data_IF_294565134686
#
_entry.id   IF_294565134686
#
_cell.length_a   1.000
_cell.length_b   1.000
_cell.length_c   1.000
_cell.angle_alpha   90.00
_cell.angle_beta   90.00
_cell.angle_gamma   90.00
#
_symmetry.space_group_name_H-M   'P 1'
#
loop_
_entity.id
_entity.type
_entity.pdbx_description
1 polymer ?
#
# COMPACT_ATOMS: atom_id res chain seq x y z
N UNK A 1 28.26 -4.82 3.64
CA UNK A 1 26.94 -5.46 3.77
C UNK A 1 25.72 -4.60 4.40
N UNK A 2 24.78 -4.92 4.27
CA UNK A 2 23.68 -4.23 4.60
C UNK A 2 23.53 -4.80 6.13
N UNK A 3 22.87 -4.10 7.40
CA UNK A 3 22.57 -4.95 8.51
C UNK A 3 21.76 -5.96 8.67
N UNK A 4 21.87 -7.06 9.11
CA UNK A 4 20.90 -8.56 8.65
C UNK A 4 19.75 -8.69 8.89
N UNK A 5 18.99 -7.06 8.89
CA UNK A 5 17.65 -6.76 9.36
C UNK A 5 16.81 -5.81 8.69
N UNK A 6 17.84 -4.84 7.69
CA UNK A 6 17.58 -3.71 7.38
C UNK A 6 16.59 -4.08 6.63
N UNK A 7 15.44 -3.25 7.23
CA UNK A 7 13.88 -2.82 7.29
C UNK A 7 14.03 -1.11 7.08
N UNK A 8 13.11 -0.83 5.89
CA UNK A 8 12.98 0.71 5.81
C UNK A 8 11.47 0.52 5.84
N UNK A 9 10.88 1.78 6.58
CA UNK A 9 9.33 1.82 5.97
C UNK A 9 9.59 3.16 4.27
N UNK A 10 8.19 2.45 3.77
CA UNK A 10 7.86 3.22 2.58
C UNK A 10 7.81 4.86 3.18
N UNK A 11 8.55 5.87 2.19
CA UNK A 11 8.11 6.69 2.50
C UNK A 11 6.72 8.03 2.29
N UNK A 12 6.07 8.31 3.19
CA UNK A 12 4.77 9.00 3.09
C UNK A 12 4.63 10.48 2.79
N UNK A 13 4.43 10.52 1.37
CA UNK A 13 3.99 12.20 1.15
C UNK A 13 3.46 13.21 1.91
N UNK A 14 3.99 14.37 2.26
CA UNK A 14 3.49 15.22 3.26
C UNK A 14 2.30 16.05 2.76
N UNK A 15 1.43 15.43 1.87
CA UNK A 15 0.09 16.14 1.30
C UNK A 15 -0.91 15.01 1.16
N UNK A 16 -0.89 13.63 1.41
CA UNK A 16 -1.60 12.23 1.80
C UNK A 16 -2.38 12.65 2.72
N UNK A 17 -3.61 12.09 2.82
CA UNK A 17 -4.79 11.88 3.87
C UNK A 17 -3.81 11.04 5.26
N UNK A 18 -2.68 10.59 5.08
CA UNK A 18 -1.93 9.54 5.80
C UNK A 18 -1.21 10.66 6.81
N UNK A 19 -1.45 12.21 6.71
CA UNK A 19 -1.03 13.25 6.90
C UNK A 19 -1.35 13.38 8.62
N UNK A 20 -2.41 12.67 9.15
CA UNK A 20 -2.37 12.04 10.31
C UNK A 20 -1.85 11.03 11.43
N UNK A 21 -0.72 10.53 10.85
CA UNK A 21 0.00 10.06 11.13
C UNK A 21 1.19 10.74 11.90
N UNK A 22 1.63 10.29 13.13
CA UNK A 22 3.01 10.74 13.64
C UNK A 22 3.70 10.79 12.96
N UNK A 23 4.55 11.49 11.89
CA UNK A 23 5.25 11.15 10.88
C UNK A 23 7.00 11.35 12.03
N UNK A 24 6.95 11.96 12.95
CA UNK A 24 8.10 11.90 14.01
C UNK A 24 8.68 10.31 13.98
N UNK A 25 8.07 9.11 14.16
CA UNK A 25 8.40 8.09 14.60
C UNK A 25 8.86 6.79 13.19
N UNK A 26 8.62 7.52 11.83
CA UNK A 26 8.73 6.65 10.63
C UNK A 26 9.90 6.40 10.49
N UNK A 27 10.56 5.85 10.79
CA UNK A 27 11.99 5.60 10.33
C UNK A 27 12.22 5.19 8.47
N UNK A 28 12.09 6.05 8.05
CA UNK A 28 11.96 5.85 5.96
C UNK A 28 13.31 5.87 5.40
N UNK A 29 14.53 5.85 6.33
CA UNK A 29 16.01 6.10 6.42
C UNK A 29 17.18 4.84 7.13
N UNK A 30 17.07 3.94 5.89
CA UNK A 30 18.96 3.67 6.84
C UNK A 30 19.26 4.46 6.90
N UNK A 31 20.46 4.54 8.46
CA UNK A 31 21.04 5.54 8.63
C UNK A 31 22.58 5.72 8.61
N UNK A 32 23.28 4.26 8.35
CA UNK A 32 24.25 3.46 7.92
C UNK A 32 24.15 2.34 6.97
N UNK A 33 25.05 2.54 5.89
CA UNK A 33 25.36 1.71 5.06
C UNK A 33 26.86 1.46 4.47
N UNK A 34 27.37 0.69 4.94
CA UNK A 34 29.31 0.70 4.37
C UNK A 34 29.48 -0.31 3.49
N UNK A 35 29.78 0.35 2.28
CA UNK A 35 30.42 -0.94 1.14
C UNK A 35 32.26 -0.34 1.17
N UNK A 36 32.30 -2.25 1.13
CA UNK A 36 34.33 -1.94 1.91
C UNK A 36 35.02 -2.58 0.92
N UNK A 37 36.12 -2.34 0.36
CA UNK A 37 36.93 -2.98 -0.53
C UNK A 37 38.51 -3.16 0.09
N UNK A 38 38.48 -4.43 -0.05
CA UNK A 38 40.32 -4.58 0.45
C UNK A 38 40.51 -5.92 -0.58
N UNK A 39 41.86 -6.03 -0.45
CA UNK A 39 42.98 -6.77 -1.49
C UNK A 39 43.68 -7.32 -0.49
N UNK A 40 43.51 -8.78 -0.21
CA UNK A 40 43.81 -9.62 1.13
C UNK A 40 44.44 -9.03 2.49
N UNK A 41 43.21 -8.42 2.83
CA UNK A 41 42.81 -8.19 3.62
C UNK A 41 43.45 -6.76 4.04
N UNK A 42 44.05 -6.01 3.22
CA UNK A 42 44.20 -4.91 3.30
C UNK A 42 43.51 -3.44 2.28
N UNK A 43 42.87 -2.75 3.16
CA UNK A 43 42.06 -1.86 2.78
C UNK A 43 42.22 -0.97 1.68
N UNK A 44 41.51 -0.80 0.38
CA UNK A 44 42.03 0.25 -0.73
C UNK A 44 41.56 1.15 -0.76
N UNK A 45 42.30 2.55 -0.60
CA UNK A 45 41.47 3.81 -0.77
C UNK A 45 41.71 4.33 -2.51
N UNK A 46 40.76 5.35 -2.36
CA UNK A 46 40.63 6.14 -3.61
C UNK A 46 40.24 4.96 -4.50
N UNK A 47 39.19 4.01 -4.48
CA UNK A 47 39.43 3.19 -5.81
C UNK A 47 37.81 3.86 -6.18
N UNK A 48 37.63 3.93 -7.32
CA UNK A 48 36.40 4.81 -7.79
C UNK A 48 34.99 2.89 -8.20
N UNK A 49 33.80 3.45 -7.16
CA UNK A 49 32.76 2.03 -7.20
C UNK A 49 31.49 3.31 -7.67
N UNK A 50 30.72 2.52 -8.04
CA UNK A 50 29.35 2.59 -8.54
C UNK A 50 28.52 2.06 -7.97
N UNK A 51 27.89 2.95 -6.91
CA UNK A 51 26.81 2.35 -5.72
C UNK A 51 25.20 2.31 -6.02
N UNK A 52 24.27 1.08 -7.18
CA UNK A 52 23.30 1.42 -7.55
C UNK A 52 22.25 0.46 -6.91
N UNK A 53 20.96 0.78 -7.15
CA UNK A 53 19.65 0.04 -6.72
C UNK A 53 18.62 -0.47 -7.92
N UNK A 54 18.26 -1.33 -8.22
CA UNK A 54 17.68 -2.32 -8.62
C UNK A 54 16.12 -2.59 -8.05
N UNK A 55 14.92 -2.51 -8.35
CA UNK A 55 13.82 -3.13 -7.68
C UNK A 55 13.76 -4.64 -8.12
N UNK A 56 13.26 -5.27 -6.85
CA UNK A 56 12.80 -6.54 -7.09
C UNK A 56 11.39 -6.73 -7.67
N UNK A 57 11.46 -6.93 -9.12
CA UNK A 57 9.64 -7.32 -9.70
C UNK A 57 9.04 -8.06 -8.83
N UNK A 58 7.89 -7.62 -8.78
CA UNK A 58 7.16 -8.50 -8.44
C UNK A 58 7.36 -8.84 -6.11
N UNK A 59 8.16 -8.25 -5.81
CA UNK A 59 8.41 -7.45 -4.59
C UNK A 59 6.85 -6.70 -4.48
N UNK A 60 6.77 -5.89 -4.31
CA UNK A 60 5.74 -4.79 -4.24
C UNK A 60 4.59 -4.36 -5.33
N UNK A 61 3.75 -3.56 -4.96
CA UNK A 61 2.95 -3.21 -5.20
C UNK A 61 1.73 -3.26 -6.74
N UNK A 62 1.26 -3.07 -7.29
CA UNK A 62 0.45 -3.38 -7.94
C UNK A 62 0.29 -2.63 -9.56
N UNK A 63 0.20 -3.22 -10.70
CA UNK A 63 0.23 -2.65 -12.00
C UNK A 63 -1.12 -3.56 -12.34
N UNK A 64 -1.75 -3.02 -13.36
CA UNK A 64 -2.82 -3.00 -13.89
C UNK A 64 -2.73 -3.18 -15.86
N UNK A 65 -1.60 -2.71 -16.21
CA UNK A 65 -1.98 -2.75 -17.24
C UNK A 65 -1.37 -4.26 -17.47
N UNK A 66 -2.37 -5.02 -18.28
CA UNK A 66 -1.60 -6.61 -18.92
C UNK A 66 -0.42 -6.93 -19.10
N UNK A 67 0.36 -5.77 -19.51
CA UNK A 67 2.07 -6.60 -19.92
C UNK A 67 2.61 -5.87 -18.85
N UNK A 68 3.03 -6.60 -18.56
CA UNK A 68 4.80 -6.81 -17.38
C UNK A 68 6.36 -6.13 -18.07
N UNK A 69 5.92 -5.42 -19.03
CA UNK A 69 6.79 -4.75 -19.93
C UNK A 69 6.53 -3.11 -19.40
N UNK A 70 7.37 -3.18 -18.24
CA UNK A 70 8.12 -1.96 -17.72
C UNK A 70 9.41 -2.34 -18.21
N UNK A 71 9.33 -1.71 -19.23
CA UNK A 71 10.84 -1.84 -20.09
C UNK A 71 11.44 -1.00 -19.06
N UNK A 72 11.44 -0.03 -18.43
CA UNK A 72 12.52 0.50 -16.76
C UNK A 72 11.63 0.43 -16.15
N UNK A 73 11.59 0.59 -15.20
CA UNK A 73 10.74 0.87 -13.95
C UNK A 73 10.59 2.63 -13.55
N UNK A 74 9.98 3.38 -13.50
CA UNK A 74 10.46 5.00 -13.41
C UNK A 74 11.22 4.35 -11.75
N UNK A 75 12.35 5.92 -12.00
CA UNK A 75 13.63 5.58 -11.09
C UNK A 75 12.78 6.41 -10.02
N UNK A 76 11.87 6.71 -9.50
CA UNK A 76 10.92 7.34 -7.97
C UNK A 76 10.90 5.68 -7.69
N UNK A 77 10.96 4.90 -7.58
CA UNK A 77 10.76 3.72 -7.09
C UNK A 77 12.15 2.68 -6.55
N UNK A 78 12.77 3.44 -6.61
CA UNK A 78 14.22 3.03 -6.61
C UNK A 78 15.12 3.55 -4.82
N UNK A 79 14.08 4.79 -4.77
CA UNK A 79 14.60 5.59 -3.27
C UNK A 79 15.69 6.53 -3.50
N UNK A 80 16.44 6.96 -2.64
CA UNK A 80 17.86 8.44 -2.90
C UNK A 80 18.61 6.77 -1.95
N UNK A 81 19.84 6.89 -2.46
CA UNK A 81 20.99 6.93 -1.74
C UNK A 81 21.83 8.19 -1.51
N UNK A 82 22.19 8.73 -0.48
CA UNK A 82 23.22 9.55 -0.13
C UNK A 82 24.67 9.04 0.47
N UNK A 83 25.68 10.08 -0.08
CA UNK A 83 26.77 10.12 0.57
C UNK A 83 26.55 10.58 1.85
N UNK A 84 27.78 9.75 2.59
CA UNK A 84 27.69 10.58 4.34
C UNK A 84 28.37 11.46 4.16
N UNK A 85 29.72 11.59 3.29
CA UNK A 85 31.00 12.52 3.15
C UNK A 85 31.03 13.19 2.80
N UNK A 86 30.10 13.34 1.51
CA UNK A 86 30.17 14.40 0.52
C UNK A 86 28.93 14.83 0.52
N UNK A 87 27.91 14.61 1.23
CA UNK A 87 26.18 15.22 0.92
C UNK A 87 25.67 15.09 -0.44
N UNK A 88 26.64 14.24 -1.24
CA UNK A 88 25.60 14.11 -2.24
C UNK A 88 24.42 12.98 -2.50
N UNK A 89 23.51 13.16 -3.27
CA UNK A 89 22.57 12.44 -2.72
C UNK A 89 22.01 12.34 -4.41
N UNK A 90 21.52 10.93 -4.80
CA UNK A 90 21.09 10.59 -6.41
C UNK A 90 20.04 9.35 -6.09
N UNK A 91 19.07 9.43 -7.28
CA UNK A 91 17.92 8.34 -6.80
C UNK A 91 18.77 7.74 -7.64
N UNK A 92 18.55 6.35 -7.05
CA UNK A 92 19.21 4.71 -8.08
C UNK A 92 20.36 4.38 -8.07
N UNK A 93 21.41 5.21 -8.08
CA UNK A 93 22.82 5.06 -8.41
C UNK A 93 23.50 6.37 -7.75
N UNK A 94 24.49 6.32 -7.63
CA UNK A 94 25.72 7.20 -7.10
C UNK A 94 27.13 6.76 -7.90
N UNK A 95 27.76 7.66 -8.12
CA UNK A 95 29.25 6.95 -8.37
C UNK A 95 30.00 7.69 -6.96
N UNK A 96 30.96 7.22 -6.77
CA UNK A 96 32.26 7.44 -5.69
C UNK A 96 33.08 6.79 -5.22
N UNK A 97 33.98 6.98 -4.15
CA UNK A 97 35.46 6.80 -3.70
C UNK A 97 35.74 6.37 -2.51
N UNK A 98 36.63 5.01 -2.14
CA UNK A 98 36.71 4.46 -1.18
C UNK A 98 37.69 5.67 -0.20
N UNK A 99 37.55 5.74 1.10
CA UNK A 99 38.22 6.98 2.23
C UNK A 99 39.65 5.82 2.45
N UNK A 100 40.21 6.30 2.92
CA UNK A 100 41.46 6.22 3.86
C UNK A 100 41.41 4.42 4.03
N UNK A 101 40.47 4.09 4.91
CA UNK A 101 39.77 2.73 5.04
C UNK A 101 39.56 1.55 4.63
N UNK A 102 38.83 2.01 3.12
CA UNK A 102 39.02 1.72 2.01
C UNK A 102 37.19 1.49 2.20
N UNK A 103 36.50 2.58 2.60
CA UNK A 103 35.04 2.53 3.34
C UNK A 103 34.93 3.55 2.68
N UNK A 104 32.85 3.23 1.80
CA UNK A 104 32.48 4.16 1.62
C UNK A 104 30.87 4.29 2.64
N UNK A 105 30.51 5.25 3.10
CA UNK A 105 28.99 5.34 4.25
C UNK A 105 28.61 6.27 3.66
N UNK A 106 26.98 5.30 3.34
CA UNK A 106 25.79 6.07 2.81
C UNK A 106 24.69 5.95 3.89
N UNK A 107 23.45 6.32 3.57
CA UNK A 107 21.99 6.55 3.87
C UNK A 107 21.42 6.21 2.49
N UNK A 108 20.36 5.82 3.35
CA UNK A 108 19.38 5.28 1.99
C UNK A 108 18.44 5.84 2.41
N UNK A 109 16.83 6.15 1.56
CA UNK A 109 15.85 6.95 1.86
C UNK A 109 15.12 6.09 1.27
N UNK A 110 13.95 5.68 1.54
CA UNK A 110 13.01 4.58 1.15
C UNK A 110 12.14 5.62 -0.14
N UNK A 111 11.80 4.74 -1.06
CA UNK A 111 10.32 5.29 -2.09
C UNK A 111 9.13 5.41 -1.60
N UNK A 112 8.10 5.79 -1.60
CA UNK A 112 6.36 5.60 -1.42
C UNK A 112 6.39 4.06 -1.45
N UNK A 113 7.30 3.31 -1.73
CA UNK A 113 6.58 2.18 -2.55
C UNK A 113 7.60 0.96 -1.67
N UNK A 114 6.36 -0.05 -1.10
CA UNK A 114 7.10 -1.05 -0.23
C UNK A 114 7.21 -2.26 -1.36
N UNK A 115 8.30 -3.61 -0.83
CA UNK A 115 8.66 -4.01 -1.58
C UNK A 115 10.31 -4.63 -1.32
N UNK A 116 11.03 -5.19 -2.12
CA UNK A 116 12.34 -5.06 -2.35
C UNK A 116 13.46 -4.60 -3.14
N UNK A 117 14.66 -4.09 -2.31
CA UNK A 117 15.35 -3.53 -3.48
C UNK A 117 17.08 -3.90 -3.07
N UNK A 118 17.25 -4.48 -4.62
CA UNK A 118 18.69 -5.18 -4.49
C UNK A 118 19.46 -3.42 -4.45
N UNK A 119 20.77 -3.40 -3.18
CA UNK A 119 21.49 -2.93 -3.94
C UNK A 119 23.00 -3.15 -4.61
N UNK A 120 23.78 -2.70 -5.21
CA UNK A 120 24.96 -3.24 -6.12
C UNK A 120 25.80 -2.29 -5.85
N UNK A 121 27.05 -2.65 -5.31
CA UNK A 121 28.08 -1.97 -5.52
C UNK A 121 29.10 -2.55 -6.28
N UNK A 122 29.54 -1.85 -7.17
CA UNK A 122 30.64 -2.07 -8.27
C UNK A 122 31.82 -1.80 -8.46
N UNK A 123 32.93 -1.97 -8.94
CA UNK A 123 34.42 -1.15 -8.66
C UNK A 123 34.40 -0.35 -10.49
N UNK A 124 34.88 0.64 -10.44
CA UNK A 124 34.50 1.17 -11.94
C UNK A 124 35.90 0.52 -12.75
N UNK A 125 36.85 0.05 -11.98
CA UNK A 125 38.10 -0.92 -13.27
C UNK A 125 37.80 -1.84 -13.70
N UNK A 126 37.03 -2.87 -13.11
CA UNK A 126 36.44 -3.95 -13.09
C UNK A 126 35.19 -4.05 -12.76
N UNK A 127 33.78 -4.07 -13.78
CA UNK A 127 32.46 -3.63 -13.12
C UNK A 127 32.05 -5.15 -13.12
N UNK A 128 32.54 -6.24 -13.93
CA UNK A 128 32.25 -7.65 -14.09
C UNK A 128 32.25 -8.22 -13.08
N UNK A 129 33.37 -8.55 -12.76
CA UNK A 129 34.46 -9.25 -11.56
C UNK A 129 34.25 -9.12 -10.04
N UNK A 130 34.30 -7.82 -10.10
CA UNK A 130 34.37 -7.30 -8.64
C UNK A 130 33.12 -6.49 -8.18
N UNK A 131 32.39 -7.15 -7.86
CA UNK A 131 30.60 -6.55 -7.11
C UNK A 131 30.36 -7.09 -5.97
N UNK A 132 29.86 -6.42 -5.25
CA UNK A 132 28.90 -6.90 -4.40
C UNK A 132 27.54 -6.61 -4.06
N UNK A 133 26.33 -7.45 -3.60
CA UNK A 133 24.89 -7.51 -3.72
C UNK A 133 24.45 -7.02 -2.42
N UNK A 134 23.44 -6.92 -2.45
CA UNK A 134 22.50 -6.94 -0.70
C UNK A 134 20.90 -6.53 -1.19
N UNK A 135 20.06 -7.24 -0.39
CA UNK A 135 18.42 -6.68 -0.74
C UNK A 135 17.91 -6.34 0.45
N UNK A 136 17.42 -4.91 0.07
CA UNK A 136 16.94 -4.37 1.27
C UNK A 136 15.46 -4.37 1.31
N UNK A 137 14.81 -4.70 2.06
CA UNK A 137 13.27 -4.89 2.53
C UNK A 137 13.08 -3.30 2.68
N UNK A 138 12.15 -2.87 2.03
CA UNK A 138 11.03 -1.79 2.62
C UNK A 138 9.87 -1.83 2.84
N UNK A 139 9.14 -2.30 4.32
CA UNK A 139 8.11 -2.33 4.42
C UNK A 139 7.22 -1.37 5.68
N UNK A 140 6.18 -1.50 5.46
CA UNK A 140 5.52 -1.52 7.26
C UNK A 140 5.57 -2.34 7.52
N UNK A 141 6.04 -2.99 9.07
CA UNK A 141 6.28 -3.77 9.84
C UNK A 141 5.05 -3.95 10.87
N UNK A 142 4.94 -5.18 11.21
CA UNK A 142 3.58 -5.53 11.89
C UNK A 142 2.29 -5.66 11.00
N UNK A 143 2.15 -5.86 9.78
CA UNK A 143 1.24 -5.60 9.01
C UNK A 143 1.20 -7.46 8.98
N UNK A 144 -0.42 -8.10 9.14
CA UNK A 144 -0.98 -9.17 8.74
C UNK A 144 -2.25 -9.12 8.27
N UNK A 145 -2.08 -10.28 7.49
CA UNK A 145 -2.69 -10.77 6.82
C UNK A 145 -4.61 -10.77 7.69
N UNK A 146 -5.63 -10.18 6.71
CA UNK A 146 -6.90 -10.26 7.12
C UNK A 146 -7.37 -11.84 6.50
N UNK A 147 -8.04 -12.72 8.29
CA UNK A 147 -8.05 -13.86 7.90
C UNK A 147 -9.38 -14.01 7.06
N UNK A 148 -10.03 -15.35 6.75
CA UNK A 148 -11.34 -15.55 6.56
C UNK A 148 -12.17 -16.00 7.70
N UNK A 149 -13.18 -15.12 7.17
CA UNK A 149 -14.25 -15.27 8.24
C UNK A 149 -15.86 -15.76 7.41
N UNK A 150 -16.60 -16.15 8.54
CA UNK A 150 -18.18 -16.16 8.27
C UNK A 150 -18.84 -15.00 7.84
N UNK A 151 -18.64 -13.95 8.57
CA UNK A 151 -19.12 -12.71 8.58
C UNK A 151 -18.56 -11.52 7.49
N UNK A 152 -17.55 -11.68 7.46
CA UNK A 152 -16.45 -10.84 6.25
C UNK A 152 -16.48 -11.56 5.28
N UNK A 153 -16.22 -10.69 3.85
CA UNK A 153 -15.79 -11.79 2.59
C UNK A 153 -14.83 -10.85 1.94
N UNK A 154 -13.44 -11.44 1.75
CA UNK A 154 -12.51 -10.70 0.51
C UNK A 154 -12.99 -10.75 -0.42
N UNK A 155 -13.41 -9.29 -1.12
CA UNK A 155 -13.33 -9.16 -2.54
C UNK A 155 -12.23 -8.15 -2.70
N UNK A 156 -12.36 -8.01 -4.61
CA UNK A 156 -11.29 -7.34 -5.14
C UNK A 156 -10.15 -8.82 -5.14
N UNK A 157 -8.95 -8.21 -5.09
CA UNK A 157 -8.01 -9.11 -5.37
C UNK A 157 -7.59 -9.84 -6.66
N UNK A 158 -8.76 -9.31 -7.70
CA UNK A 158 -9.07 -10.37 -8.89
C UNK A 158 -7.97 -10.22 -9.92
N UNK A 159 -7.90 -11.76 -10.86
CA UNK A 159 -6.49 -11.27 -11.88
C UNK A 159 -6.40 -9.78 -12.69
N UNK A 160 -7.30 -9.06 -12.41
CA UNK A 160 -6.87 -7.92 -12.82
C UNK A 160 -6.28 -6.79 -12.06
N UNK A 161 -6.45 -6.93 -10.22
CA UNK A 161 -6.66 -6.24 -8.98
C UNK A 161 -5.83 -7.16 -8.35
N UNK A 162 -4.64 -7.91 -9.03
CA UNK A 162 -3.97 -8.55 -7.78
C UNK A 162 -3.12 -8.04 -7.19
N UNK A 163 -2.35 -7.75 -6.18
CA UNK A 163 -1.10 -7.63 -5.67
C UNK A 163 0.03 -8.80 -6.26
N UNK A 164 1.46 -7.87 -5.98
CA UNK A 164 2.64 -7.83 -6.90
C UNK A 164 2.14 -9.04 -7.80
N UNK A 165 2.60 -8.99 -8.69
CA UNK A 165 2.24 -9.70 -10.22
C UNK A 165 3.52 -10.30 -10.22
N UNK A 166 3.76 -11.58 -10.42
CA UNK A 166 5.00 -12.52 -10.92
C UNK A 166 4.96 -13.24 -11.72
N UNK A 167 3.77 -12.87 -12.70
CA UNK A 167 3.65 -13.81 -13.91
C UNK A 167 2.89 -13.32 -14.83
N UNK A 168 3.10 -13.01 -16.27
CA UNK A 168 2.45 -12.19 -17.21
C UNK A 168 1.24 -12.78 -18.06
N UNK A 169 0.40 -13.96 -17.64
CA UNK A 169 -0.33 -14.69 -18.06
C UNK A 169 -1.98 -14.81 -17.53
N UNK A 170 -2.15 -14.66 -16.66
CA UNK A 170 -3.60 -14.19 -15.59
C UNK A 170 -4.03 -15.49 -15.43
N UNK A 171 -3.75 -15.68 -13.92
CA UNK A 171 -4.82 -16.26 -12.67
C UNK A 171 -4.19 -16.14 -11.77
N UNK A 172 -3.79 -15.61 -11.14
CA UNK A 172 -3.74 -15.33 -9.60
C UNK A 172 -5.17 -15.23 -9.17
N UNK A 173 -5.42 -16.42 -8.98
CA UNK A 173 -6.85 -17.10 -8.40
C UNK A 173 -6.33 -16.41 -6.61
N UNK A 174 -6.80 -15.36 -6.68
CA UNK A 174 -6.88 -14.45 -5.11
C UNK A 174 -5.51 -15.06 -3.74
N UNK A 175 -4.72 -15.68 -4.50
CA UNK A 175 -3.88 -16.91 -3.56
C UNK A 175 -2.56 -16.70 -4.40
N UNK A 176 -1.12 -16.16 -3.97
CA UNK A 176 -1.57 -15.93 -2.01
C UNK A 176 -2.55 -14.79 -1.99
N UNK A 177 -3.05 -13.96 -1.07
CA UNK A 177 -3.46 -12.65 -0.85
C UNK A 177 -2.86 -11.80 -0.75
N UNK A 178 -2.87 -10.80 -1.59
CA UNK A 178 -1.53 -9.25 -1.66
C UNK A 178 -2.63 -8.23 -1.44
N UNK A 179 -3.86 -8.17 -1.29
CA UNK A 179 -4.43 -6.96 -1.12
C UNK A 179 -5.25 -6.63 0.19
N UNK A 180 -5.16 -7.38 1.14
CA UNK A 180 -5.74 -7.59 2.79
C UNK A 180 -4.82 -7.44 3.97
N UNK A 181 -4.06 -6.57 3.81
CA UNK A 181 -2.70 -6.62 4.67
C UNK A 181 -3.41 -5.16 6.11
N UNK A 182 -3.45 -5.30 7.11
CA UNK A 182 -3.88 -4.63 8.16
C UNK A 182 -2.75 -4.37 9.39
N UNK A 183 -2.88 -3.84 9.76
CA UNK A 183 -2.40 -3.78 11.50
C UNK A 183 -3.06 -4.60 12.10
N UNK A 184 -2.43 -5.61 13.28
CA UNK A 184 -3.60 -5.75 13.94
C UNK A 184 -4.68 -5.83 14.47
N UNK A 185 -4.70 -4.48 14.85
CA UNK A 185 -5.83 -3.58 15.68
C UNK A 185 -6.83 -3.18 14.58
N UNK A 186 -6.13 -2.79 13.50
CA UNK A 186 -7.33 -2.44 11.97
C UNK A 186 -7.99 -3.85 11.95
N UNK A 187 -7.34 -4.59 11.58
CA UNK A 187 -8.08 -5.85 11.02
C UNK A 187 -9.02 -6.94 12.28
N UNK A 188 -8.25 -6.79 13.55
CA UNK A 188 -9.73 -6.57 14.55
C UNK A 188 -10.58 -5.81 14.62
N UNK A 189 -10.85 -4.53 14.33
CA UNK A 189 -11.71 -3.66 14.29
C UNK A 189 -12.26 -4.09 12.88
N UNK A 190 -11.92 -4.70 12.26
CA UNK A 190 -12.87 -5.18 11.04
C UNK A 190 -13.75 -6.32 10.77
N UNK A 191 -12.64 -7.33 11.81
CA UNK A 191 -13.38 -8.18 12.26
C UNK A 191 -14.62 -7.92 13.08
N UNK A 192 -14.89 -7.18 14.06
CA UNK A 192 -15.48 -6.80 15.11
C UNK A 192 -16.98 -6.07 14.08
N UNK A 193 -16.36 -5.05 13.15
CA UNK A 193 -17.06 -4.17 12.39
C UNK A 193 -18.25 -5.36 11.72
N UNK A 194 -17.17 -6.18 10.97
CA UNK A 194 -18.25 -7.73 10.14
C UNK A 194 -19.29 -8.07 10.86
N UNK A 195 -18.83 -8.63 12.45
CA UNK A 195 -19.90 -9.16 13.55
C UNK A 195 -21.03 -7.95 13.89
N UNK A 196 -20.89 -7.06 13.51
CA UNK A 196 -21.79 -6.16 14.03
C UNK A 196 -22.42 -6.07 13.20
N UNK A 197 -22.13 -5.86 11.51
CA UNK A 197 -22.91 -5.93 10.55
C UNK A 197 -24.05 -7.24 10.18
N UNK A 198 -22.84 -8.57 10.57
CA UNK A 198 -24.30 -9.70 10.77
C UNK A 198 -25.47 -9.31 11.69
N UNK A 199 -24.89 -8.52 12.67
CA UNK A 199 -26.09 -8.90 13.50
C UNK A 199 -27.74 -7.73 13.56
N UNK A 200 -26.97 -6.30 12.87
CA UNK A 200 -27.33 -5.73 12.37
C UNK A 200 -28.72 -6.27 11.25
N UNK A 201 -28.00 -7.00 10.68
CA UNK A 201 -28.75 -7.84 9.31
C UNK A 201 -29.92 -9.12 9.96
N UNK A 202 -29.47 -9.49 10.75
CA UNK A 202 -30.39 -10.61 12.14
C UNK A 202 -31.56 -9.91 12.64
N UNK A 203 -31.48 -8.17 12.66
CA UNK A 203 -32.60 -7.59 13.41
C UNK A 203 -33.35 -6.78 12.23
N UNK A 204 -33.12 -7.15 11.23
CA UNK A 204 -33.84 -6.24 10.02
C UNK A 204 -34.48 -7.24 9.05
N UNK A 205 -34.79 -8.21 9.24
CA UNK A 205 -35.10 -8.81 8.26
C UNK A 205 -35.49 -10.64 8.88
N UNK A 206 -37.00 -10.72 8.77
CA UNK A 206 -37.60 -12.32 9.41
C UNK A 206 -37.62 -12.88 8.23
N UNK A 207 -37.09 -12.83 7.10
CA UNK A 207 -36.98 -13.82 5.88
C UNK A 207 -35.98 -13.29 4.41
N UNK A 208 -34.84 -12.39 5.33
CA UNK A 208 -33.62 -13.19 3.85
C UNK A 208 -32.52 -14.23 4.43
N UNK A 209 -33.11 -15.18 4.32
CA UNK A 209 -32.06 -16.58 4.19
C UNK A 209 -30.70 -16.00 3.60
N UNK A 210 -30.27 -14.70 3.38
CA UNK A 210 -29.36 -14.23 2.49
C UNK A 210 -28.58 -12.81 3.67
N UNK A 211 -28.33 -13.85 5.11
CA UNK A 211 -26.72 -12.76 5.75
C UNK A 211 -25.86 -12.40 4.54
N UNK A 212 -25.61 -11.34 4.16
CA UNK A 212 -24.32 -11.37 2.97
C UNK A 212 -23.49 -10.72 4.17
N UNK A 213 -22.02 -11.50 3.89
CA UNK A 213 -21.09 -11.15 4.31
C UNK A 213 -20.45 -9.61 4.04
N UNK A 214 -19.66 -8.96 5.20
CA UNK A 214 -19.38 -7.53 4.86
C UNK A 214 -18.12 -7.92 3.83
N UNK A 215 -18.41 -6.91 2.69
CA UNK A 215 -17.26 -7.44 1.38
C UNK A 215 -16.13 -6.28 1.80
N UNK A 216 -14.95 -6.36 1.89
CA UNK A 216 -13.89 -5.70 2.05
C UNK A 216 -13.01 -5.79 1.04
N UNK A 217 -12.56 -5.12 0.58
CA UNK A 217 -11.70 -4.90 -0.91
C UNK A 217 -10.27 -5.16 -0.94
N UNK A 218 -10.22 -3.59 -0.76
CA UNK A 218 -8.47 -3.23 -0.75
C UNK A 218 -8.37 -2.48 0.66
N UNK A 219 -7.35 -2.77 1.52
CA UNK A 219 -6.90 -3.03 2.44
C UNK A 219 -4.93 -2.34 1.56
N UNK A 220 -3.70 -2.93 2.80
CA UNK A 220 -2.46 -2.58 2.63
C UNK A 220 -2.19 -3.65 1.39
N UNK A 221 -1.21 -3.90 0.72
CA UNK A 221 -0.03 -4.79 0.02
C UNK A 221 0.98 -5.38 1.69
N UNK A 222 1.38 -6.71 1.57
CA UNK A 222 1.96 -7.08 2.71
C UNK A 222 3.30 -6.42 2.77
N UNK A 223 3.79 -5.96 2.00
CA UNK A 223 5.04 -4.93 2.37
C UNK A 223 4.38 -3.44 2.34
N UNK A 224 3.16 -2.93 2.72
CA UNK A 224 2.63 -1.66 2.72
C UNK A 224 3.13 -0.62 1.64
N UNK A 225 3.14 0.90 1.44
CA UNK A 225 3.40 1.28 0.80
C UNK A 225 2.54 1.67 -0.97
N UNK A 226 2.61 1.97 -1.72
CA UNK A 226 1.98 2.93 -2.32
C UNK A 226 1.45 1.90 -3.42
N UNK A 227 0.27 1.50 -4.03
CA UNK A 227 -0.16 0.63 -5.43
C UNK A 227 0.62 0.58 -6.24
N UNK A 228 0.15 1.89 -6.61
CA UNK A 228 -0.23 2.14 -8.46
C UNK A 228 1.65 2.06 -8.68
N UNK A 229 1.94 1.54 -8.66
CA UNK A 229 3.50 1.46 -8.96
C UNK A 229 3.94 2.36 -10.81
N UNK A 230 3.19 2.43 -11.34
CA UNK A 230 3.46 3.24 -12.91
C UNK A 230 2.94 4.74 -12.92
N UNK A 231 1.28 5.39 -11.97
CA UNK A 231 0.94 6.27 -11.64
C UNK A 231 -0.21 6.06 -13.04
N UNK A 232 -0.48 4.77 -13.44
CA UNK A 232 -1.82 4.64 -13.90
C UNK A 232 -3.21 4.82 -13.65
N UNK A 233 -3.17 4.37 -12.03
CA UNK A 233 -4.80 4.87 -11.44
C UNK A 233 -4.57 6.50 -11.60
N UNK A 234 -4.32 7.16 -12.50
CA UNK A 234 -4.64 8.42 -12.49
C UNK A 234 -5.13 8.96 -13.52
N UNK A 235 -6.79 7.97 -13.68
CA UNK A 235 -8.20 8.35 -14.49
C UNK A 235 -8.08 9.90 -13.40
N UNK A 236 -8.78 11.03 -13.92
CA UNK A 236 -9.31 12.40 -14.10
C UNK A 236 -10.08 12.60 -12.41
N UNK A 237 -10.87 11.19 -12.16
CA UNK A 237 -11.80 10.88 -11.13
C UNK A 237 -11.27 10.01 -9.94
N UNK A 238 -10.16 9.40 -10.36
CA UNK A 238 -9.61 8.31 -9.14
C UNK A 238 -8.33 8.68 -8.48
N UNK A 239 -7.44 9.73 -8.85
CA UNK A 239 -6.19 10.16 -8.37
C UNK A 239 -5.76 10.18 -6.89
N UNK A 240 -6.97 10.31 -6.44
CA UNK A 240 -7.38 10.19 -4.81
C UNK A 240 -7.47 8.95 -4.25
N UNK A 241 -7.69 7.77 -5.08
CA UNK A 241 -8.94 6.61 -4.43
C UNK A 241 -7.27 5.82 -3.77
N UNK A 242 -6.08 5.43 -4.03
CA UNK A 242 -5.23 4.80 -3.76
C UNK A 242 -4.26 5.59 -3.10
N UNK A 243 -4.31 6.82 -2.96
CA UNK A 243 -3.08 7.66 -2.27
C UNK A 243 -2.92 6.74 -0.87
N UNK A 244 -3.82 6.55 -0.69
CA UNK A 244 -4.54 5.93 0.72
C UNK A 244 -3.60 4.56 0.63
N UNK A 245 -4.34 3.70 1.98
CA UNK A 245 -4.03 2.24 2.11
C UNK A 245 -2.46 2.00 2.06
N UNK A 246 -1.35 2.89 2.53
CA UNK A 246 -0.35 2.60 2.46
C UNK A 246 0.45 1.90 3.88
N UNK A 247 -0.25 2.06 4.71
CA UNK A 247 0.13 1.59 6.33
C UNK A 247 -0.48 0.48 7.09
N UNK A 248 -1.46 0.23 6.42
CA UNK A 248 -2.44 -0.85 7.07
C UNK A 248 -3.61 -0.76 7.61
N UNK A 249 -3.96 0.49 7.73
CA UNK A 249 -5.15 1.25 8.06
C UNK A 249 -6.08 1.48 7.88
N UNK A 250 -6.56 1.41 6.40
CA UNK A 250 -7.34 1.72 5.33
C UNK A 250 -8.17 0.44 4.65
N UNK A 251 -9.01 0.58 4.50
CA UNK A 251 -9.73 -0.54 3.99
C UNK A 251 -11.43 0.28 2.71
N UNK A 252 -11.24 -0.76 1.76
CA UNK A 252 -12.65 -0.06 1.04
C UNK A 252 -13.61 -0.93 1.21
N UNK A 253 -14.44 -0.60 1.94
CA UNK A 253 -15.52 -1.09 2.25
C UNK A 253 -16.83 -1.32 1.50
N UNK A 254 -17.20 -2.78 0.66
CA UNK A 254 -18.58 -2.84 0.14
C UNK A 254 -19.77 -2.84 0.90
N UNK A 255 -20.81 -2.23 1.04
CA UNK A 255 -21.87 -2.52 1.66
C UNK A 255 -22.81 -2.40 1.05
N UNK A 256 -22.94 -2.44 -0.35
CA UNK A 256 -24.25 -3.02 -1.53
C UNK A 256 -24.92 -4.64 -1.57
N UNK A 257 -26.11 -4.84 -1.10
CA UNK A 257 -26.64 -6.16 -0.84
C UNK A 257 -26.95 -6.11 -2.54
N UNK A 258 -27.77 -6.89 -3.03
CA UNK A 258 -28.39 -7.54 -4.50
C UNK A 258 -29.63 -8.06 -3.95
N UNK A 259 -30.66 -6.86 -4.05
CA UNK A 259 -32.08 -7.77 -3.92
C UNK A 259 -32.53 -7.80 -4.99
N UNK A 260 -33.28 -9.02 -5.45
CA UNK A 260 -33.92 -9.40 -6.87
C UNK A 260 -34.63 -8.23 -7.34
N UNK A 261 -34.10 -8.28 -8.58
CA UNK A 261 -34.78 -7.23 -9.53
C UNK A 261 -36.10 -7.15 -9.58
N UNK A 262 -36.71 -6.62 -9.19
CA UNK A 262 -38.66 -6.62 -9.45
C UNK A 262 -39.32 -5.37 -9.30
N UNK A 263 -39.17 -4.62 -7.90
CA UNK A 263 -40.00 -3.56 -7.42
C UNK A 263 -38.44 -2.71 -6.92
N UNK A 264 -38.59 -1.32 -7.25
CA UNK A 264 -37.45 -0.68 -6.40
C UNK A 264 -37.48 -0.49 -5.11
N UNK A 265 -35.81 -0.72 -4.42
CA UNK A 265 -34.95 0.05 -4.29
C UNK A 265 -33.49 -1.12 -3.84
N UNK A 266 -32.58 -0.33 -4.22
CA UNK A 266 -31.06 -1.43 -4.19
C UNK A 266 -31.23 -0.66 -2.51
N UNK A 267 -30.57 -1.73 -1.98
CA UNK A 267 -29.45 -1.53 -0.91
C UNK A 267 -30.24 -0.99 0.88
N UNK A 268 -30.28 -2.19 1.58
CA UNK A 268 -30.21 -1.86 3.51
C UNK A 268 -30.66 -0.32 3.95
N UNK A 269 -31.38 -0.46 4.13
CA UNK A 269 -31.81 1.15 5.10
C UNK A 269 -31.06 2.08 4.62
N UNK A 270 -30.73 2.65 3.38
CA UNK A 270 -29.98 3.84 3.31
C UNK A 270 -30.84 4.81 3.41
N UNK A 271 -30.41 5.35 4.27
CA UNK A 271 -30.81 7.08 4.24
C UNK A 271 -30.18 7.59 3.74
N UNK A 272 -31.21 8.80 2.82
CA UNK A 272 -30.64 9.47 1.48
C UNK A 272 -29.70 10.62 2.40
N UNK A 273 -28.50 10.37 2.26
CA UNK A 273 -27.66 11.68 2.19
C UNK A 273 -27.71 12.98 2.25
N UNK A 274 -28.05 13.61 3.27
CA UNK A 274 -28.68 15.44 3.04
C UNK A 274 -27.75 16.26 3.94
N UNK A 275 -27.33 17.18 3.19
CA UNK A 275 -26.54 17.95 3.14
C UNK A 275 -26.83 19.11 4.49
N UNK A 276 -26.52 19.97 5.20
CA UNK A 276 -26.62 20.54 6.60
C UNK A 276 -28.41 21.68 6.43
N UNK A 277 -28.41 21.16 4.34
CA UNK A 277 -30.25 22.12 4.55
C UNK A 277 -30.60 20.91 4.70
N UNK A 278 -30.88 19.92 4.69
CA UNK A 278 -31.69 18.95 4.49
C UNK A 278 -32.01 18.49 2.70
N UNK A 279 -30.90 19.31 2.10
CA UNK A 279 -30.85 18.89 0.33
C UNK A 279 -30.28 17.56 0.28
N UNK A 280 -30.79 16.84 -0.80
CA UNK A 280 -30.41 15.54 -1.17
C UNK A 280 -28.55 15.91 -1.50
N UNK A 281 -27.60 15.42 -0.96
CA UNK A 281 -26.18 14.98 -1.61
C UNK A 281 -26.30 13.96 -2.94
N UNK A 282 -25.75 14.74 -3.81
CA UNK A 282 -25.57 14.19 -5.36
C UNK A 282 -24.66 13.64 -5.26
N UNK A 283 -23.87 12.23 -6.31
CA UNK A 283 -22.96 12.06 -6.89
C UNK A 283 -22.48 12.88 -8.04
N UNK A 284 -20.73 12.41 -8.70
CA UNK A 284 -20.77 12.94 -9.64
C UNK A 284 -21.26 13.09 -10.93
N UNK A 285 -22.67 11.68 -11.12
CA UNK A 285 -23.66 11.89 -12.15
C UNK A 285 -24.95 12.30 -11.86
N UNK A 286 -25.01 13.11 -11.35
CA UNK A 286 -26.55 13.88 -10.46
C UNK A 286 -26.96 12.87 -9.49
N UNK A 287 -26.78 11.39 -9.46
CA UNK A 287 -27.39 10.81 -8.71
C UNK A 287 -27.56 10.92 -6.97
N UNK A 288 -28.56 10.69 -6.43
CA UNK A 288 -28.93 10.81 -5.03
C UNK A 288 -28.23 10.15 -4.61
N UNK A 289 -27.01 10.69 -3.10
CA UNK A 289 -25.87 9.22 -2.66
C UNK A 289 -27.07 9.09 -0.96
N UNK A 290 -26.60 7.53 -0.89
CA UNK A 290 -27.66 6.91 0.22
C UNK A 290 -26.93 6.29 0.88
N UNK A 291 -26.48 6.66 2.24
CA UNK A 291 -25.44 5.95 3.05
C UNK A 291 -26.76 4.93 4.47
N UNK A 292 -25.43 3.77 4.86
CA UNK A 292 -26.01 3.46 5.93
C UNK A 292 -25.88 3.76 7.15
N UNK A 293 -26.39 4.86 7.63
CA UNK A 293 -26.12 5.36 8.76
C UNK A 293 -25.71 4.66 10.29
N UNK A 294 -26.48 3.55 10.01
CA UNK A 294 -26.11 2.30 11.33
C UNK A 294 -24.83 1.94 11.03
N UNK A 295 -24.46 1.63 9.99
CA UNK A 295 -22.84 1.24 9.70
C UNK A 295 -21.68 2.35 9.77
N UNK A 296 -22.42 3.66 9.24
CA UNK A 296 -21.28 4.74 9.63
C UNK A 296 -21.23 4.75 11.09
N UNK A 297 -22.50 4.92 11.98
CA UNK A 297 -22.60 4.96 13.55
C UNK A 297 -21.34 3.98 14.01
N UNK A 298 -21.40 2.56 13.69
CA UNK A 298 -20.92 1.58 14.06
C UNK A 298 -19.18 1.89 13.66
N UNK A 299 -18.80 2.57 12.40
CA UNK A 299 -17.68 2.97 11.81
C UNK A 299 -17.12 4.46 13.24
N UNK A 300 -18.13 5.11 13.84
CA UNK A 300 -17.79 6.22 14.74
C UNK A 300 -17.84 5.24 16.29
N UNK A 301 -18.39 4.39 16.32
CA UNK A 301 -18.56 3.78 17.76
C UNK A 301 -17.30 3.00 17.78
N UNK A 302 -16.90 2.11 16.96
CA UNK A 302 -15.63 1.03 17.02
C UNK A 302 -14.14 2.47 16.45
N UNK A 303 -14.37 3.31 16.73
CA UNK A 303 -13.09 4.21 16.53
C UNK A 303 -13.08 5.73 17.02
N UNK A 304 -12.54 6.17 18.35
CA UNK A 304 -12.83 7.59 19.18
C UNK A 304 -12.62 8.86 18.11
N UNK A 305 -12.04 8.99 17.47
CA UNK A 305 -11.94 10.11 16.38
C UNK A 305 -11.76 10.01 14.77
N UNK A 306 -12.41 9.66 14.35
CA UNK A 306 -12.45 9.26 13.07
C UNK A 306 -13.00 9.93 11.95
N UNK A 307 -12.63 9.85 10.83
CA UNK A 307 -13.45 10.61 9.35
C UNK A 307 -13.90 9.23 8.53
N UNK A 308 -14.57 9.37 7.78
CA UNK A 308 -14.86 7.97 6.84
C UNK A 308 -15.78 8.40 5.71
N UNK A 309 -14.94 8.79 4.41
CA UNK A 309 -15.57 9.58 2.99
C UNK A 309 -15.94 7.80 2.00
N UNK A 310 -17.04 8.70 1.53
CA UNK A 310 -17.47 7.85 0.36
C UNK A 310 -16.73 8.51 -0.64
N UNK A 311 -16.79 7.45 -1.39
CA UNK A 311 -15.53 7.36 -2.67
C UNK A 311 -16.48 6.46 -3.78
N UNK A 312 -16.73 6.76 -5.08
CA UNK A 312 -17.31 6.49 -5.98
C UNK A 312 -18.13 7.12 -7.33
N UNK A 313 -17.89 6.79 -8.60
CA UNK A 313 -18.10 7.46 -9.67
C UNK A 313 -19.44 6.01 -9.78
N UNK A 314 -20.53 5.93 -10.06
CA UNK A 314 -21.27 5.28 -10.56
C UNK A 314 -21.52 3.78 -9.64
N UNK A 315 -22.45 2.95 -10.08
CA UNK A 315 -22.85 1.85 -9.47
C UNK A 315 -22.36 0.87 -8.29
N UNK A 316 -21.55 1.28 -8.06
CA UNK A 316 -20.66 0.20 -7.13
C UNK A 316 -20.18 1.17 -6.29
N UNK A 317 -20.98 1.45 -5.10
CA UNK A 317 -20.43 2.34 -4.10
C UNK A 317 -19.33 1.50 -3.30
N UNK A 318 -18.08 2.08 -2.74
CA UNK A 318 -17.53 1.44 -1.33
C UNK A 318 -17.14 2.81 -0.45
N UNK A 319 -17.68 2.50 0.63
CA UNK A 319 -16.77 3.13 1.99
C UNK A 319 -15.25 2.89 2.24
N UNK A 320 -14.70 3.85 1.84
CA UNK A 320 -13.13 3.98 2.14
C UNK A 320 -13.21 4.43 3.90
N UNK A 321 -12.58 3.58 4.63
CA UNK A 321 -12.80 3.70 6.31
C UNK A 321 -10.95 3.73 6.79
N UNK A 322 -10.81 4.61 7.24
CA UNK A 322 -9.38 4.65 8.33
C UNK A 322 -9.60 4.91 9.69
N UNK A 323 -8.40 4.19 10.00
CA UNK A 323 -8.34 4.16 11.81
C UNK A 323 -7.24 4.51 12.54
N UNK A 324 -7.21 5.56 12.67
CA UNK A 324 -6.17 6.11 13.79
C UNK A 324 -5.70 4.94 15.00
#
# INVERSE_FOLDING_TARGET
>A
MLPDSAQVWPSIPQGGASTLFDFAQVDNTIGEIIVKMFNSGSPISDQGVTISTEWIEGSGGHNHSGGNDLAQPPQNIMGWIVDIAEADSAQGRIETVTNEDGEIRLRYRAPEFGGKIRMVAQTNINRDTLFADDTLAVKVPGLVLLPNGNNLSKVGGTPRHHGPRVDSRYQNNRSPDNNHFGTQEFVDSLISLANNWANLVASDSEQDDRQVPLNINDLSLPNGGKFDLEGRWLTRLHRAAHDYHRVGRDADIRTTRKFPIGNGRNGVLLTRLLDGNGTPVLDTEGNEVYVNRAFQRQIILHGANRKSGIHGSGKNEHYHVYFY
#
